data_IF_393876314182
#
_entry.id   IF_393876314182
#
_cell.length_a   1.000
_cell.length_b   1.000
_cell.length_c   1.000
_cell.angle_alpha   90.00
_cell.angle_beta   90.00
_cell.angle_gamma   90.00
#
_symmetry.space_group_name_H-M   'P 1'
#
loop_
_entity.id
_entity.type
_entity.pdbx_description
1 polymer ?
#
# COMPACT_ATOMS: atom_id res chain seq x y z
N UNK A 1 0.78 8.94 -13.64
CA UNK A 1 -0.14 7.93 -13.31
C UNK A 1 -0.71 7.19 -14.74
N UNK A 2 -1.01 7.80 -15.48
CA UNK A 2 -1.50 6.94 -16.50
C UNK A 2 -0.41 5.91 -17.28
N UNK A 3 1.20 5.97 -16.96
CA UNK A 3 1.92 5.43 -16.82
C UNK A 3 2.09 4.19 -15.94
N UNK A 4 1.57 4.71 -14.85
CA UNK A 4 1.57 3.55 -13.41
C UNK A 4 0.46 2.29 -13.76
N UNK A 5 -0.91 2.99 -14.48
CA UNK A 5 -1.91 2.58 -14.78
C UNK A 5 -1.48 1.47 -15.89
N UNK A 6 -0.66 1.94 -16.42
CA UNK A 6 -0.30 0.81 -17.72
C UNK A 6 0.46 0.12 -17.40
N UNK A 7 1.28 -0.06 -16.45
CA UNK A 7 2.24 -1.55 -16.28
C UNK A 7 1.99 -1.89 -15.35
N UNK A 8 2.08 -3.59 -15.56
CA UNK A 8 1.86 -4.65 -14.10
C UNK A 8 3.11 -4.70 -13.29
N UNK A 9 3.04 -3.89 -12.41
CA UNK A 9 4.35 -4.39 -11.31
C UNK A 9 4.30 -5.81 -10.77
N UNK A 10 5.31 -5.88 -9.81
CA UNK A 10 4.82 -7.23 -9.12
C UNK A 10 3.90 -7.21 -8.42
N UNK A 11 3.37 -6.09 -7.64
CA UNK A 11 2.71 -6.08 -6.78
C UNK A 11 1.29 -6.10 -7.34
N UNK A 12 0.69 -5.52 -8.41
CA UNK A 12 0.21 -6.50 -8.99
C UNK A 12 -0.33 -7.91 -9.57
N UNK A 13 0.94 -8.05 -9.80
CA UNK A 13 1.09 -9.65 -10.38
C UNK A 13 0.95 -10.69 -9.72
N UNK A 14 1.46 -10.36 -8.21
CA UNK A 14 1.82 -11.21 -7.62
C UNK A 14 0.98 -11.41 -6.46
N UNK A 15 0.85 -9.90 -5.63
CA UNK A 15 0.03 -9.47 -4.19
C UNK A 15 -1.24 -9.11 -4.43
N UNK A 16 -1.44 -7.95 -5.05
CA UNK A 16 -2.89 -7.51 -5.36
C UNK A 16 -3.04 -7.33 -6.79
N UNK A 17 -3.59 -8.45 -7.29
CA UNK A 17 -4.00 -8.31 -9.11
C UNK A 17 -5.01 -7.35 -9.13
N UNK A 18 -5.41 -6.57 -9.99
CA UNK A 18 -6.16 -5.45 -10.45
C UNK A 18 -6.04 -4.12 -9.54
N UNK A 19 -5.04 -3.97 -8.29
CA UNK A 19 -5.05 -3.40 -7.73
C UNK A 19 -4.50 -1.68 -8.33
N UNK A 20 -4.94 -0.70 -7.98
CA UNK A 20 -4.48 0.67 -8.36
C UNK A 20 -4.59 2.18 -7.26
N UNK A 21 -3.41 2.45 -7.34
CA UNK A 21 -2.91 3.30 -6.32
C UNK A 21 -3.95 4.69 -6.92
N UNK A 22 -4.89 5.15 -6.02
CA UNK A 22 -5.67 6.32 -5.84
C UNK A 22 -4.85 7.36 -6.47
N UNK A 23 -5.22 8.48 -7.09
CA UNK A 23 -4.46 9.63 -7.34
C UNK A 23 -4.92 10.68 -6.44
N UNK A 24 -4.82 11.21 -5.51
CA UNK A 24 -5.52 12.19 -4.54
C UNK A 24 -5.96 13.46 -5.61
N UNK A 25 -5.13 14.23 -6.31
CA UNK A 25 -5.94 15.03 -7.34
C UNK A 25 -6.90 14.34 -8.28
N UNK A 26 -7.07 13.38 -8.77
CA UNK A 26 -7.76 12.58 -9.50
C UNK A 26 -9.26 12.57 -8.91
N UNK A 27 -9.41 11.99 -7.77
CA UNK A 27 -10.38 11.94 -6.58
C UNK A 27 -10.93 13.12 -5.66
N UNK A 28 -10.22 13.98 -5.87
CA UNK A 28 -10.46 15.09 -5.07
C UNK A 28 -11.70 15.93 -6.18
N UNK A 29 -11.30 16.09 -7.58
CA UNK A 29 -11.65 16.60 -8.64
C UNK A 29 -13.65 15.98 -9.12
N UNK A 30 -12.74 14.01 -8.82
CA UNK A 30 -14.33 13.32 -9.02
C UNK A 30 -15.51 14.10 -7.82
N UNK A 31 -14.89 14.08 -6.51
CA UNK A 31 -15.75 14.27 -5.32
C UNK A 31 -16.31 16.18 -5.79
N UNK A 32 -15.24 16.86 -6.04
CA UNK A 32 -16.08 18.33 -6.15
C UNK A 32 -16.77 18.11 -7.18
N UNK A 33 -16.54 17.71 -8.55
CA UNK A 33 -17.91 17.43 -9.25
C UNK A 33 -19.00 16.75 -9.53
N UNK A 34 -19.14 16.42 -7.59
CA UNK A 34 -20.12 15.63 -7.43
C UNK A 34 -21.21 16.48 -6.41
N UNK A 35 -20.17 17.51 -6.35
CA UNK A 35 -21.17 18.19 -4.78
C UNK A 35 -20.91 18.09 -3.35
N UNK A 36 -19.35 17.11 -3.68
CA UNK A 36 -18.66 16.89 -2.15
C UNK A 36 -18.19 18.09 -2.14
N UNK A 37 -17.76 18.67 -0.55
CA UNK A 37 -17.08 19.82 -0.40
C UNK A 37 -15.50 18.81 0.24
N UNK A 38 -14.52 18.89 -0.59
CA UNK A 38 -13.27 18.19 0.27
C UNK A 38 -12.46 18.75 1.46
N UNK A 39 -12.32 18.21 2.84
CA UNK A 39 -11.84 18.96 3.60
C UNK A 39 -10.18 18.70 3.79
N UNK A 40 -9.67 19.26 4.15
CA UNK A 40 -7.70 19.21 4.40
C UNK A 40 -8.08 17.40 5.20
N UNK A 41 -6.81 17.03 3.87
CA UNK A 41 -6.46 15.61 4.07
C UNK A 41 -5.28 15.41 5.48
N UNK A 42 -5.38 14.41 5.93
CA UNK A 42 -4.56 13.73 6.78
C UNK A 42 -3.62 12.79 6.36
N UNK A 43 -2.80 13.13 5.76
CA UNK A 43 -1.55 12.36 5.71
C UNK A 43 -0.26 11.61 6.92
N UNK A 44 -0.34 10.15 6.57
CA UNK A 44 0.26 9.70 7.88
C UNK A 44 0.88 8.66 6.88
N UNK A 45 1.94 8.46 5.90
CA UNK A 45 2.51 7.21 4.95
C UNK A 45 3.69 6.78 5.76
N UNK A 46 4.58 7.80 6.64
CA UNK A 46 5.53 7.40 7.46
C UNK A 46 4.99 6.57 9.09
N UNK A 47 3.40 6.38 9.03
CA UNK A 47 3.03 5.27 9.98
C UNK A 47 2.56 4.08 9.39
N UNK A 48 2.76 4.21 8.54
CA UNK A 48 2.18 2.69 7.14
C UNK A 48 3.45 1.90 7.20
N UNK A 49 4.95 3.34 6.98
CA UNK A 49 6.21 2.71 6.79
C UNK A 49 6.65 1.33 7.94
N UNK A 50 6.59 2.11 9.03
CA UNK A 50 6.57 1.61 10.31
C UNK A 50 5.65 0.43 10.56
N UNK A 51 4.47 0.17 10.06
CA UNK A 51 3.59 -1.08 9.87
C UNK A 51 3.78 -1.98 9.58
N UNK A 52 4.26 -1.34 8.07
CA UNK A 52 4.88 -2.42 7.42
C UNK A 52 6.59 -3.28 7.95
N UNK A 53 7.22 -2.22 8.55
CA UNK A 53 8.02 -2.61 9.49
C UNK A 53 8.09 -3.55 10.20
N UNK A 54 7.27 -3.32 11.47
CA UNK A 54 6.58 -4.12 12.37
C UNK A 54 5.99 -5.39 11.46
N UNK A 55 5.12 -5.71 10.51
CA UNK A 55 5.16 -6.68 10.13
C UNK A 55 5.27 -7.57 9.56
N UNK A 56 7.05 -7.28 8.78
CA UNK A 56 8.06 -8.16 8.72
C UNK A 56 8.77 -8.49 10.00
N UNK A 57 8.80 -7.97 10.62
CA UNK A 57 9.63 -8.41 11.77
C UNK A 57 8.78 -9.64 12.35
N UNK A 58 7.30 -9.14 12.60
CA UNK A 58 6.44 -10.51 13.15
C UNK A 58 6.60 -11.81 11.77
N UNK A 59 6.52 -11.51 11.25
CA UNK A 59 6.87 -12.56 9.68
C UNK A 59 8.03 -13.37 9.88
N UNK A 60 8.77 -12.45 9.95
CA UNK A 60 10.67 -13.52 9.72
C UNK A 60 10.97 -13.98 11.00
N UNK A 61 10.01 -13.69 12.34
CA UNK A 61 10.01 -14.49 13.53
C UNK A 61 8.70 -15.70 13.25
N UNK A 62 7.77 -15.42 12.52
CA UNK A 62 7.09 -16.74 12.29
C UNK A 62 7.60 -17.76 11.39
N UNK A 63 8.21 -17.46 10.30
CA UNK A 63 9.46 -17.90 9.53
C UNK A 63 10.17 -18.70 10.25
N UNK A 64 11.27 -18.34 11.39
CA UNK A 64 12.04 -18.77 11.90
C UNK A 64 11.61 -20.20 13.07
N UNK A 65 10.53 -19.61 13.22
CA UNK A 65 9.91 -20.24 14.41
C UNK A 65 9.07 -21.41 13.79
N UNK A 66 8.86 -21.84 12.49
CA UNK A 66 8.06 -22.65 11.47
C UNK A 66 6.53 -22.79 12.10
N UNK A 67 5.93 -21.47 12.11
CA UNK A 67 4.68 -21.41 12.36
C UNK A 67 4.24 -21.01 11.00
N UNK A 68 4.84 -20.94 9.97
CA UNK A 68 3.80 -21.14 8.71
C UNK A 68 3.50 -22.24 8.68
N UNK A 69 2.07 -22.20 7.28
CA UNK A 69 1.73 -23.80 6.97
C UNK A 69 2.93 -24.32 5.89
N UNK A 70 3.00 -25.73 5.70
CA UNK A 70 3.58 -26.57 4.56
C UNK A 70 3.95 -25.55 3.66
N UNK A 71 2.09 -25.19 2.74
CA UNK A 71 2.13 -24.86 1.04
C UNK A 71 2.86 -23.28 1.29
N UNK A 72 3.24 -22.61 2.13
CA UNK A 72 3.74 -21.47 2.13
C UNK A 72 5.25 -21.49 2.03
N UNK A 73 5.83 -22.07 1.04
CA UNK A 73 7.71 -22.07 0.82
C UNK A 73 8.53 -21.83 0.35
N UNK A 74 9.32 -21.24 0.91
CA UNK A 74 10.65 -20.41 0.71
C UNK A 74 10.58 -19.39 -0.87
N UNK A 75 10.04 -19.76 -1.79
CA UNK A 75 9.37 -18.97 -3.04
C UNK A 75 8.29 -18.16 -2.09
N UNK A 76 7.23 -18.22 -1.38
CA UNK A 76 6.67 -17.61 -0.59
C UNK A 76 7.11 -16.66 0.18
N UNK A 77 8.28 -16.94 0.57
CA UNK A 77 8.73 -16.52 1.73
C UNK A 77 9.47 -15.24 1.43
N UNK A 78 10.21 -15.47 0.91
CA UNK A 78 10.98 -14.55 -0.44
C UNK A 78 9.94 -13.24 -1.18
N UNK A 79 8.89 -14.01 -1.82
CA UNK A 79 8.12 -12.61 -2.38
C UNK A 79 7.67 -11.51 -1.32
N UNK A 80 6.97 -12.67 -0.65
CA UNK A 80 6.28 -11.67 1.27
C UNK A 80 7.02 -11.03 1.67
N UNK A 81 8.33 -11.14 1.85
CA UNK A 81 9.37 -10.36 2.83
C UNK A 81 9.95 -9.48 1.43
N UNK A 82 9.75 -9.36 0.43
CA UNK A 82 10.40 -8.52 -0.67
C UNK A 82 8.86 -7.07 -0.87
N UNK A 83 7.60 -8.07 -0.83
CA UNK A 83 6.81 -7.11 -0.98
C UNK A 83 6.81 -6.00 0.13
N UNK A 84 7.07 -6.43 1.68
CA UNK A 84 6.63 -5.66 2.99
C UNK A 84 7.37 -4.53 2.73
N UNK A 85 9.27 -5.17 2.93
CA UNK A 85 10.25 -4.18 2.47
C UNK A 85 10.03 -2.89 1.44
N UNK A 86 9.41 -3.73 -0.05
CA UNK A 86 9.65 -2.91 -1.03
C UNK A 86 8.36 -1.62 -1.07
N UNK A 87 7.21 -2.14 -0.19
CA UNK A 87 6.37 -0.92 0.42
C UNK A 87 6.66 -0.18 1.58
N UNK A 88 7.42 -0.68 2.48
CA UNK A 88 8.02 0.18 3.56
C UNK A 88 8.92 1.16 2.97
N UNK A 89 10.12 0.73 2.15
CA UNK A 89 10.49 1.67 0.98
C UNK A 89 9.68 3.04 0.70
N UNK A 90 9.06 2.59 -0.17
CA UNK A 90 8.33 3.20 -0.89
C UNK A 90 6.71 4.57 -0.20
N UNK A 91 6.97 4.32 1.08
CA UNK A 91 6.25 4.80 1.92
C UNK A 91 7.46 5.55 2.37
N UNK A 92 8.63 5.27 2.91
CA UNK A 92 9.91 6.40 4.01
C UNK A 92 10.26 7.01 2.18
N UNK A 93 10.48 6.60 1.28
CA UNK A 93 10.78 7.55 0.09
C UNK A 93 9.87 8.46 -0.12
N UNK A 94 8.62 8.74 0.51
CA UNK A 94 7.64 9.34 -0.36
C UNK A 94 6.92 9.16 -1.27
N UNK A 95 7.29 7.73 -2.00
CA UNK A 95 7.02 7.46 -3.61
C UNK A 95 5.22 7.45 -3.28
N UNK A 96 4.83 6.78 -2.37
CA UNK A 96 3.54 6.57 -2.19
C UNK A 96 3.04 7.07 -0.91
N UNK A 97 1.92 7.37 -0.17
CA UNK A 97 1.29 7.78 0.99
C UNK A 97 -0.09 7.14 1.07
N UNK A 98 -0.36 7.72 2.44
CA UNK A 98 -1.67 6.82 3.08
C UNK A 98 -2.12 8.45 3.00
N UNK A 99 -3.94 8.16 2.90
CA UNK A 99 -4.09 9.74 3.33
C UNK A 99 -5.71 9.86 4.25
N UNK A 100 -5.91 10.42 4.85
CA UNK A 100 -7.91 10.18 5.51
C UNK A 100 -8.21 11.55 4.40
N UNK A 101 -9.24 11.59 3.82
CA UNK A 101 -10.04 12.56 3.63
C UNK A 101 -11.59 12.52 3.76
N UNK A 102 -11.80 14.16 4.45
CA UNK A 102 -12.94 14.15 5.04
C UNK A 102 -13.47 14.97 3.69
N UNK A 103 -15.07 13.91 3.59
CA UNK A 103 -16.12 14.94 1.99
C UNK A 103 -17.15 15.17 2.92
N UNK A 104 -17.46 16.33 2.48
CA UNK A 104 -18.85 16.59 3.34
C UNK A 104 -20.06 17.17 2.01
N UNK A 105 -21.34 16.39 2.29
CA UNK A 105 -22.29 16.97 1.95
C UNK A 105 -23.21 17.63 2.26
N UNK A 106 -23.09 18.87 1.88
CA UNK A 106 -23.87 20.44 1.77
C UNK A 106 -25.47 19.99 1.11
#
# INVERSE_FOLDING_TARGET
FDAYASSVDFIQRYVFPGGLLLSERRFRALAEARGLTWEAPHAFGLDYAETLRRWRVAFDAAVTEGRLPARLDDKFVALWRYYLMYCEGGFRGGGIDVAQVTLVKR
#
